data_IF_554537909957
#
_entry.id   IF_554537909957
#
_cell.length_a   1.000
_cell.length_b   1.000
_cell.length_c   1.000
_cell.angle_alpha   90.00
_cell.angle_beta   90.00
_cell.angle_gamma   90.00
#
_symmetry.space_group_name_H-M   'P 1'
#
loop_
_entity.id
_entity.type
_entity.pdbx_description
1 polymer ?
#
# COMPACT_ATOMS: atom_id res chain seq x y z
N UNK A 1 15.22 7.65 -7.18
CA UNK A 1 14.82 8.17 -5.67
C UNK A 1 14.46 6.80 -4.47
N UNK A 2 15.00 6.71 -3.53
CA UNK A 2 14.28 5.94 -2.30
C UNK A 2 13.44 6.52 -1.54
N UNK A 3 12.09 6.39 -1.79
CA UNK A 3 10.75 7.11 -0.93
C UNK A 3 10.97 6.32 0.25
N UNK A 4 10.76 6.92 1.27
CA UNK A 4 10.78 6.38 2.56
C UNK A 4 9.69 6.74 3.22
N UNK A 5 8.49 6.56 3.90
CA UNK A 5 7.21 6.20 3.74
C UNK A 5 6.63 5.52 5.11
N UNK A 6 5.28 5.29 5.30
CA UNK A 6 4.26 4.72 5.61
C UNK A 6 3.16 4.68 5.80
N UNK A 7 2.13 3.31 5.53
CA UNK A 7 0.37 3.37 5.23
C UNK A 7 0.52 2.56 6.04
N UNK A 8 -1.35 2.11 6.71
CA UNK A 8 -1.68 1.31 6.49
C UNK A 8 -3.02 0.89 5.70
N UNK A 9 -3.22 0.09 5.58
CA UNK A 9 -4.39 -0.24 4.59
C UNK A 9 -5.49 -0.72 5.91
N UNK A 10 -6.81 0.22 6.08
CA UNK A 10 -7.67 -0.24 6.79
C UNK A 10 -8.81 -1.09 5.91
N UNK A 11 -9.14 -0.87 4.74
CA UNK A 11 -9.39 -1.87 4.06
C UNK A 11 -9.10 -2.31 2.76
N UNK A 12 -8.50 -3.30 2.50
CA UNK A 12 -8.56 -4.55 3.07
C UNK A 12 -7.81 -4.37 4.50
N UNK A 13 -8.14 -4.82 5.15
CA UNK A 13 -6.94 -5.60 6.61
C UNK A 13 -5.72 -5.77 5.91
N UNK A 14 -4.68 -4.61 6.33
CA UNK A 14 -3.42 -4.96 6.50
C UNK A 14 -2.62 -6.36 7.35
N UNK A 15 -1.67 -7.17 7.07
CA UNK A 15 -1.24 -7.95 7.95
C UNK A 15 -0.87 -7.38 9.47
N UNK A 16 -0.85 -8.48 10.39
CA UNK A 16 -0.58 -8.68 11.76
C UNK A 16 1.26 -8.49 11.95
N UNK A 17 1.38 -7.66 12.22
CA UNK A 17 0.99 -6.60 13.26
C UNK A 17 1.13 -5.54 11.98
N UNK A 18 -0.15 -4.70 12.25
CA UNK A 18 -0.53 -3.52 11.60
C UNK A 18 0.59 -2.74 12.08
N UNK A 19 1.94 -2.06 11.69
CA UNK A 19 2.85 -1.11 11.91
C UNK A 19 2.52 0.09 11.24
N UNK A 20 2.19 1.40 11.67
CA UNK A 20 1.83 2.64 11.08
C UNK A 20 2.40 3.77 10.95
N UNK A 21 3.69 3.38 12.13
CA UNK A 21 4.95 4.38 12.72
C UNK A 21 5.72 3.94 12.00
N UNK A 22 5.98 2.65 11.58
CA UNK A 22 7.25 2.33 10.94
C UNK A 22 7.71 2.55 9.19
N UNK A 23 8.77 3.39 8.92
CA UNK A 23 8.66 3.45 7.58
C UNK A 23 9.20 2.00 6.64
N UNK A 24 9.11 2.42 5.20
CA UNK A 24 9.72 1.32 4.65
C UNK A 24 11.08 1.49 4.53
N UNK A 25 12.16 1.91 5.56
CA UNK A 25 13.40 1.80 5.82
C UNK A 25 13.63 0.89 7.09
N UNK A 26 12.83 0.43 7.94
CA UNK A 26 12.79 -0.45 9.23
C UNK A 26 11.46 -1.24 9.31
N UNK A 27 11.16 -1.49 7.90
CA UNK A 27 10.24 -2.44 7.55
C UNK A 27 10.45 -4.07 6.56
N UNK A 28 9.76 -4.94 6.36
CA UNK A 28 10.13 -5.59 5.11
C UNK A 28 9.10 -5.55 3.98
N UNK A 29 9.94 -5.35 2.76
CA UNK A 29 9.32 -5.33 1.71
C UNK A 29 8.65 -6.99 0.95
N UNK A 30 7.53 -7.07 0.35
CA UNK A 30 6.88 -5.88 0.06
C UNK A 30 6.11 -5.69 0.94
N UNK A 31 5.33 -6.12 1.83
CA UNK A 31 4.48 -5.73 2.63
C UNK A 31 4.18 -5.26 4.11
N UNK A 32 5.69 -4.72 4.31
CA UNK A 32 5.84 -4.47 5.59
C UNK A 32 6.39 -5.40 6.79
N UNK A 33 5.55 -6.46 6.61
CA UNK A 33 5.77 -7.41 7.55
C UNK A 33 5.71 -8.71 7.46
N UNK A 34 6.15 -9.60 8.12
CA UNK A 34 6.38 -11.31 7.24
C UNK A 34 4.64 -11.78 6.99
N UNK A 35 4.61 -12.55 6.19
CA UNK A 35 3.51 -13.52 6.07
C UNK A 35 2.94 -14.57 7.52
N UNK A 36 1.91 -14.28 8.17
CA UNK A 36 1.30 -14.74 9.16
C UNK A 36 1.11 -16.10 8.94
N UNK A 37 1.40 -16.96 9.75
CA UNK A 37 0.84 -18.48 9.35
C UNK A 37 -0.01 -18.83 9.19
N UNK A 38 -0.97 -18.01 10.09
CA UNK A 38 -2.60 -17.95 9.58
C UNK A 38 -3.21 -16.76 8.94
N UNK A 39 -2.68 -16.96 7.74
CA UNK A 39 -3.50 -14.77 7.38
C UNK A 39 -4.95 -15.11 7.42
N UNK A 40 -4.98 -13.66 7.35
CA UNK A 40 -6.85 -13.52 7.32
C UNK A 40 -6.62 -12.79 5.74
N UNK A 41 -8.08 -13.20 5.19
CA UNK A 41 -8.21 -12.97 3.73
C UNK A 41 -9.30 -12.52 3.64
N UNK A 42 -9.12 -11.48 2.68
CA UNK A 42 -10.42 -10.47 2.02
C UNK A 42 -10.85 -10.88 0.87
N UNK A 43 -11.80 -11.52 1.28
CA UNK A 43 -12.38 -11.81 -0.54
C UNK A 43 -13.05 -11.09 -1.11
N UNK A 44 -12.55 -10.58 -2.54
CA UNK A 44 -13.47 -10.12 -3.49
C UNK A 44 -13.60 -10.61 -4.82
N UNK A 45 -15.15 -10.25 -4.78
CA UNK A 45 -15.67 -10.94 -5.90
C UNK A 45 -15.86 -10.42 -7.58
N UNK A 46 -15.38 -10.68 -8.63
CA UNK A 46 -15.38 -10.25 -9.59
C UNK A 46 -16.29 -9.64 -10.09
N UNK A 47 -16.48 -8.15 -10.82
CA UNK A 47 -17.66 -7.25 -11.25
C UNK A 47 -17.96 -6.25 -10.19
N UNK A 48 -17.72 -6.56 -8.68
CA UNK A 48 -17.89 -5.79 -7.55
C UNK A 48 -16.54 -4.91 -7.62
N UNK A 49 -17.50 -3.82 -7.03
CA UNK A 49 -16.80 -2.26 -6.88
C UNK A 49 -16.20 -2.27 -5.64
N UNK A 50 -15.34 -2.15 -5.09
CA UNK A 50 -14.60 -1.88 -3.59
C UNK A 50 -13.98 -0.85 -3.37
N UNK A 51 -14.49 0.26 -1.96
CA UNK A 51 -13.97 0.97 -1.56
C UNK A 51 -12.24 0.67 -1.02
N UNK A 52 -10.90 0.46 -1.24
CA UNK A 52 -9.76 0.67 -0.76
C UNK A 52 -9.26 1.62 0.64
N UNK A 53 -9.60 1.54 1.81
CA UNK A 53 -9.11 2.27 2.48
C UNK A 53 -7.93 2.43 3.28
N UNK A 54 -6.94 3.57 3.50
CA UNK A 54 -6.22 3.45 4.05
C UNK A 54 -5.76 4.82 5.19
N UNK A 55 -4.87 4.48 6.23
CA UNK A 55 -4.42 5.80 6.63
C UNK A 55 -2.69 6.12 6.60
N UNK A 56 -2.76 7.59 7.07
CA UNK A 56 -1.11 8.34 7.29
C UNK A 56 -1.48 8.25 8.80
N UNK A 57 -0.81 7.85 9.40
CA UNK A 57 -0.57 8.25 10.97
C UNK A 57 0.80 9.69 10.65
N UNK A 58 1.29 9.95 9.69
CA UNK A 58 2.20 11.10 9.60
C UNK A 58 2.40 11.39 8.41
N UNK A 59 1.69 12.22 7.32
CA UNK A 59 1.63 12.22 6.50
C UNK A 59 2.95 12.31 5.85
N UNK A 60 3.23 11.71 4.39
CA UNK A 60 4.40 12.53 3.91
C UNK A 60 3.89 13.01 2.34
N UNK A 61 5.36 13.55 1.99
CA UNK A 61 5.44 14.27 0.55
C UNK A 61 5.58 13.08 -0.08
N UNK A 62 4.71 13.39 -1.75
CA UNK A 62 4.99 11.84 -2.34
C UNK A 62 3.67 11.76 -3.14
N UNK A 63 3.79 10.89 -4.04
CA UNK A 63 2.32 9.81 -4.25
C UNK A 63 2.46 8.72 -3.99
N UNK A 64 1.21 7.99 -4.22
CA UNK A 64 1.15 6.62 -4.10
C UNK A 64 0.99 5.54 -5.73
N UNK A 65 1.03 4.09 -5.25
CA UNK A 65 1.15 3.42 -6.15
C UNK A 65 0.16 2.62 -5.14
N UNK A 66 -1.47 1.69 -6.27
CA UNK A 66 -1.65 0.49 -6.22
C UNK A 66 -1.43 -0.83 -6.86
N UNK A 67 -1.20 -1.74 -6.50
CA UNK A 67 -0.42 -3.03 -6.95
C UNK A 67 -0.84 -4.17 -6.37
N UNK A 68 -1.00 -5.17 -7.62
CA UNK A 68 -1.51 -6.57 -6.70
C UNK A 68 -0.40 -7.76 -7.50
N UNK A 69 -0.02 -7.95 -6.22
CA UNK A 69 1.43 -8.99 -6.43
C UNK A 69 0.03 -10.34 -6.26
N UNK A 70 1.34 -11.50 -6.80
CA UNK A 70 1.01 -13.16 -6.51
C UNK A 70 1.47 -13.18 -5.06
N UNK A 71 1.29 -14.63 -4.86
CA UNK A 71 2.18 -15.18 -3.49
C UNK A 71 3.33 -15.77 -3.74
N UNK A 72 4.35 -15.23 -4.56
CA UNK A 72 5.68 -15.25 -5.14
C UNK A 72 5.99 -13.58 -4.82
N UNK A 73 4.89 -13.02 -4.92
CA UNK A 73 5.60 -11.12 -4.45
C UNK A 73 5.89 -10.58 -5.89
N UNK A 74 5.60 -11.40 -7.42
CA UNK A 74 5.67 -10.88 -8.31
C UNK A 74 4.68 -10.13 -8.59
N UNK A 75 4.93 -9.03 -9.55
CA UNK A 75 3.69 -7.47 -9.78
C UNK A 75 2.56 -8.63 -10.90
N UNK A 76 1.24 -8.79 -10.99
CA UNK A 76 0.72 -9.15 -11.34
C UNK A 76 -0.39 -7.82 -12.38
N UNK A 77 -0.56 -7.04 -11.44
CA UNK A 77 -1.22 -5.52 -12.37
C UNK A 77 -1.08 -4.74 -10.95
N UNK A 78 -0.96 -3.18 -11.95
CA UNK A 78 -0.84 -2.01 -11.33
C UNK A 78 -2.06 -0.94 -11.61
N UNK A 79 -2.85 -0.96 -10.50
CA UNK A 79 -4.11 -0.93 -9.91
C UNK A 79 -4.42 0.88 -10.26
N UNK A 80 -3.06 1.48 -10.08
CA UNK A 80 -2.89 2.99 -10.09
C UNK A 80 -1.47 3.28 -9.27
N UNK A 81 -1.04 4.38 -10.94
CA UNK A 81 -1.66 5.03 -11.59
C UNK A 81 -2.06 3.90 -12.62
N UNK A 82 -2.96 3.98 -13.59
CA UNK A 82 -3.40 3.73 -14.73
C UNK A 82 -2.89 4.19 -16.10
N UNK A 83 -2.36 5.23 -15.94
CA UNK A 83 -1.99 6.51 -17.62
C UNK A 83 -0.36 6.23 -17.75
N UNK A 84 0.17 5.23 -16.87
CA UNK A 84 1.83 5.24 -16.98
C UNK A 84 2.22 6.01 -16.76
N UNK A 85 1.95 6.62 -15.21
CA UNK A 85 3.11 7.49 -14.88
C UNK A 85 3.47 6.46 -13.57
N UNK A 86 4.52 6.69 -13.02
CA UNK A 86 4.85 6.03 -11.70
C UNK A 86 3.96 5.98 -10.43
N UNK A 87 3.61 7.20 -10.21
CA UNK A 87 2.87 7.69 -9.08
C UNK A 87 1.57 8.62 -9.01
N UNK A 88 0.13 8.32 -8.72
CA UNK A 88 -0.80 9.15 -8.67
C UNK A 88 -0.40 10.48 -7.38
N UNK A 89 -0.68 11.76 -8.02
CA UNK A 89 -0.74 12.71 -7.09
C UNK A 89 0.63 13.57 -6.67
N UNK A 90 1.89 13.17 -7.72
CA UNK A 90 3.02 13.67 -7.51
C UNK A 90 2.81 15.59 -7.34
N UNK A 91 1.96 16.10 -7.71
CA UNK A 91 1.53 17.47 -7.88
C UNK A 91 0.77 17.68 -7.00
N UNK A 92 0.26 16.92 -6.05
CA UNK A 92 -0.55 17.30 -5.02
C UNK A 92 -0.06 17.03 -3.71
N UNK A 93 1.16 17.29 -3.37
CA UNK A 93 1.78 17.15 -2.20
C UNK A 93 0.83 16.79 -0.96
N UNK A 94 0.75 16.07 -0.45
CA UNK A 94 -0.39 16.18 1.40
C UNK A 94 0.94 17.15 2.26
N UNK A 95 0.34 18.35 2.37
CA UNK A 95 0.96 19.15 3.32
C UNK A 95 2.73 20.06 3.14
N UNK A 96 1.90 21.46 2.55
CA UNK A 96 2.78 22.75 3.18
C UNK A 96 3.06 22.03 4.86
N UNK A 97 3.82 21.13 5.33
CA UNK A 97 4.94 21.42 6.27
C UNK A 97 5.20 22.17 7.27
#
# INVERSE_FOLDING_TARGET
>A
YHTVGHILLTFPLARFPPLDFLDSARTISPCGVPKPIHPHYTHLYVGESYNFTWRLQYPHQGGYRLSVINEAGDLIEQLAPVNGSEYVGIEDQTVTS
#
